data_IF_331366545020
#
_entry.id   IF_331366545020
#
_cell.length_a   1.000
_cell.length_b   1.000
_cell.length_c   1.000
_cell.angle_alpha   90.00
_cell.angle_beta   90.00
_cell.angle_gamma   90.00
#
_symmetry.space_group_name_H-M   'P 1'
#
loop_
_entity.id
_entity.type
_entity.pdbx_description
1 polymer ?
#
# COMPACT_ATOMS: atom_id res chain seq x y z
N UNK A 1 -22.92 18.37 21.39
CA UNK A 1 -23.36 17.55 20.27
C UNK A 1 -22.52 17.80 19.15
N UNK A 2 -21.87 17.36 18.69
CA UNK A 2 -20.71 17.49 17.61
C UNK A 2 -21.25 16.90 16.42
N UNK A 3 -21.51 17.82 15.30
CA UNK A 3 -21.41 17.54 14.00
C UNK A 3 -20.50 17.11 13.34
N UNK A 4 -19.44 15.92 13.71
CA UNK A 4 -18.71 15.01 12.84
C UNK A 4 -18.81 14.41 12.01
N UNK A 5 -20.08 14.23 11.58
CA UNK A 5 -20.90 13.29 10.89
C UNK A 5 -21.17 14.11 8.98
N UNK A 6 -21.23 15.55 9.86
CA UNK A 6 -21.12 16.81 8.48
C UNK A 6 -20.01 17.23 8.09
N UNK A 7 -18.73 17.24 9.35
CA UNK A 7 -17.54 17.80 8.82
C UNK A 7 -16.55 16.86 8.58
N UNK A 8 -16.90 15.54 8.89
CA UNK A 8 -15.80 14.43 8.58
C UNK A 8 -15.02 14.46 7.36
N UNK A 9 -15.24 14.80 6.42
CA UNK A 9 -14.40 14.78 5.18
C UNK A 9 -13.63 16.15 5.27
N UNK A 10 -13.81 17.23 5.66
CA UNK A 10 -12.89 18.49 6.11
C UNK A 10 -12.20 18.22 7.57
N UNK A 11 -12.43 17.42 8.11
CA UNK A 11 -11.62 16.69 9.42
C UNK A 11 -10.57 15.76 8.80
N UNK A 12 -10.99 14.86 8.13
CA UNK A 12 -10.07 13.79 7.31
C UNK A 12 -9.00 14.44 6.30
N UNK A 13 -9.37 15.66 5.37
CA UNK A 13 -8.63 16.25 4.82
C UNK A 13 -7.77 17.31 5.60
N UNK A 14 -7.85 18.11 7.01
CA UNK A 14 -7.09 18.50 7.58
C UNK A 14 -6.13 17.39 8.43
N UNK A 15 -6.53 15.77 8.76
CA UNK A 15 -5.55 15.13 9.19
C UNK A 15 -4.21 14.66 8.39
N UNK A 16 -5.18 14.27 7.21
CA UNK A 16 -4.19 14.09 6.05
C UNK A 16 -3.14 14.97 6.03
N UNK A 17 -2.79 16.31 6.23
CA UNK A 17 -1.54 17.34 5.87
C UNK A 17 -0.69 17.40 6.69
N UNK A 18 -0.58 16.21 8.24
CA UNK A 18 0.23 16.26 8.95
C UNK A 18 0.85 14.38 8.74
N UNK A 19 1.87 14.02 8.40
CA UNK A 19 2.69 12.94 8.25
C UNK A 19 2.09 11.49 9.89
N UNK A 20 2.16 12.32 10.69
CA UNK A 20 1.93 11.84 11.90
C UNK A 20 -0.04 11.85 12.02
N UNK A 21 -0.54 12.54 11.37
CA UNK A 21 -1.84 12.30 12.10
C UNK A 21 -2.78 11.80 10.76
N UNK A 22 -1.93 11.60 9.67
CA UNK A 22 -2.16 10.70 8.37
C UNK A 22 -1.84 9.07 8.13
N UNK A 23 -1.08 8.71 9.14
CA UNK A 23 -0.64 7.00 9.18
C UNK A 23 -2.02 6.67 10.26
N UNK A 24 -2.32 7.91 11.11
CA UNK A 24 -3.65 7.36 12.28
C UNK A 24 -4.71 6.88 11.07
N UNK A 25 -5.07 7.31 9.57
CA UNK A 25 -6.63 7.65 9.18
C UNK A 25 -6.15 5.90 8.03
N UNK A 26 -5.00 6.04 7.49
CA UNK A 26 -4.51 4.84 6.62
C UNK A 26 -3.77 3.93 6.72
N UNK A 27 -3.50 2.52 5.79
CA UNK A 27 -2.53 1.87 5.56
C UNK A 27 -1.83 3.00 4.93
N UNK A 28 -0.16 2.94 5.16
CA UNK A 28 0.59 3.62 4.12
C UNK A 28 1.33 1.70 3.47
N UNK A 29 1.70 2.49 2.08
CA UNK A 29 2.64 1.41 1.47
C UNK A 29 4.00 2.28 0.96
N UNK A 30 5.05 1.70 0.77
CA UNK A 30 6.29 1.88 0.67
C UNK A 30 6.93 0.49 -0.20
N UNK A 31 7.43 1.23 -1.30
CA UNK A 31 7.97 0.16 -2.01
C UNK A 31 10.16 0.69 -1.61
N UNK A 32 10.54 -0.52 -1.53
CA UNK A 32 11.69 -0.23 -0.68
C UNK A 32 12.55 -0.56 -1.49
N UNK A 33 12.37 -2.09 -2.34
CA UNK A 33 13.79 -2.68 -3.20
C UNK A 33 12.76 -2.53 -4.92
N UNK A 34 13.44 -2.98 -5.71
CA UNK A 34 12.99 -3.16 -7.34
C UNK A 34 13.92 -4.15 -7.32
N UNK A 35 14.04 -5.28 -8.10
CA UNK A 35 15.06 -5.73 -8.77
C UNK A 35 14.82 -6.54 -9.80
N UNK A 36 15.30 -6.76 -11.03
CA UNK A 36 15.17 -7.48 -12.22
C UNK A 36 15.85 -6.56 -13.29
N UNK A 37 16.85 -7.70 -14.36
CA UNK A 37 17.63 -7.23 -15.52
C UNK A 37 18.96 -7.73 -15.03
N UNK A 38 19.48 -8.52 -15.38
CA UNK A 38 20.79 -9.06 -15.43
C UNK A 38 21.66 -8.02 -16.44
N UNK A 39 21.15 -7.54 -16.81
CA UNK A 39 21.87 -7.06 -18.57
C UNK A 39 20.57 -5.92 -19.09
N UNK A 40 21.18 -4.80 -19.76
CA UNK A 40 20.54 -3.55 -20.41
C UNK A 40 19.64 -4.48 -21.39
N UNK A 41 20.05 -5.26 -22.39
CA UNK A 41 19.83 -5.71 -23.57
C UNK A 41 19.37 -7.14 -23.61
N UNK A 42 19.07 -7.52 -22.18
CA UNK A 42 18.02 -8.77 -22.15
C UNK A 42 16.78 -8.70 -21.38
N UNK A 43 15.48 -9.17 -21.96
CA UNK A 43 14.58 -9.87 -21.27
C UNK A 43 14.52 -10.25 -19.89
N UNK A 44 14.36 -9.43 -18.97
CA UNK A 44 14.48 -10.36 -17.66
C UNK A 44 13.33 -11.57 -17.32
N UNK A 45 14.02 -12.84 -17.37
CA UNK A 45 12.69 -13.93 -16.87
C UNK A 45 12.25 -13.79 -15.44
N UNK A 46 12.57 -12.96 -14.99
CA UNK A 46 12.05 -12.95 -13.22
C UNK A 46 12.47 -11.14 -12.70
N UNK A 47 11.49 -10.26 -12.19
CA UNK A 47 11.89 -9.38 -11.36
C UNK A 47 11.28 -9.66 -10.01
N UNK A 48 11.94 -8.91 -9.23
CA UNK A 48 10.95 -9.18 -7.32
C UNK A 48 10.99 -7.32 -7.65
N UNK A 49 10.46 -7.46 -6.70
CA UNK A 49 10.00 -6.05 -5.65
C UNK A 49 9.16 -6.00 -3.95
N UNK A 50 10.50 -5.52 -2.98
CA UNK A 50 10.07 -5.50 -1.37
C UNK A 50 9.11 -4.33 -1.51
N UNK A 51 7.84 -4.77 -0.95
CA UNK A 51 6.95 -3.61 -0.41
C UNK A 51 5.93 -3.45 1.21
N UNK A 52 6.84 -2.99 1.56
CA UNK A 52 6.04 -2.51 2.90
C UNK A 52 5.12 -1.82 3.17
N UNK A 53 4.04 -2.81 4.11
CA UNK A 53 3.10 -1.76 4.23
C UNK A 53 2.31 -1.72 5.93
N UNK A 54 3.09 -0.30 6.05
CA UNK A 54 2.37 0.37 7.56
C UNK A 54 0.47 0.05 7.83
N UNK A 55 0.22 -1.47 8.36
CA UNK A 55 -1.10 -1.34 8.46
C UNK A 55 -1.81 -0.67 9.13
N UNK A 56 -2.81 0.00 8.81
CA UNK A 56 -3.86 0.83 10.00
C UNK A 56 -4.65 -0.49 10.78
N UNK A 57 -5.02 0.25 12.28
CA UNK A 57 -5.45 -0.68 13.00
C UNK A 57 -6.98 -1.43 12.38
N UNK A 58 -7.81 -0.44 11.44
CA UNK A 58 -9.03 -1.19 10.45
C UNK A 58 -8.57 -2.13 9.78
N UNK A 59 -7.74 -2.17 9.23
CA UNK A 59 -7.38 -3.15 7.81
C UNK A 59 -6.53 -4.10 8.53
N UNK A 60 -6.62 -5.53 7.56
CA UNK A 60 -6.30 -6.62 7.85
C UNK A 60 -5.23 -7.15 6.44
N UNK A 61 -4.11 -7.83 7.14
CA UNK A 61 -3.14 -8.30 6.14
C UNK A 61 -3.82 -8.95 4.94
N UNK A 62 -4.93 -9.93 5.41
CA UNK A 62 -5.29 -10.75 4.43
C UNK A 62 -6.11 -9.66 3.43
N UNK A 63 -7.18 -8.72 3.76
CA UNK A 63 -7.35 -7.71 2.31
C UNK A 63 -6.35 -7.06 1.61
N UNK A 64 -5.58 -6.51 2.29
CA UNK A 64 -4.00 -5.89 2.16
C UNK A 64 -3.30 -6.95 0.65
N UNK A 65 -3.42 -8.47 0.74
CA UNK A 65 -2.82 -9.58 0.33
C UNK A 65 -4.09 -9.44 -1.09
N UNK A 66 -5.20 -9.72 -0.79
CA UNK A 66 -6.17 -10.05 -1.67
C UNK A 66 -5.95 -8.62 -2.50
N UNK A 67 -6.18 -7.33 -2.01
CA UNK A 67 -6.47 -5.94 -3.01
C UNK A 67 -4.65 -5.52 -4.02
N UNK A 68 -3.59 -6.66 -3.21
CA UNK A 68 -2.28 -6.17 -4.29
C UNK A 68 -2.17 -7.15 -4.87
N UNK A 69 -2.75 -9.03 -4.96
CA UNK A 69 -3.55 -9.74 -6.22
C UNK A 69 -4.39 -8.84 -7.66
N UNK A 70 -5.03 -8.31 -6.29
CA UNK A 70 -6.11 -7.74 -7.40
C UNK A 70 -5.32 -6.86 -8.31
N UNK A 71 -5.02 -6.21 -7.94
CA UNK A 71 -4.23 -4.95 -8.54
C UNK A 71 -2.94 -5.38 -9.61
N UNK A 72 -2.11 -6.48 -9.11
CA UNK A 72 -1.05 -7.13 -9.99
C UNK A 72 -1.52 -8.38 -11.12
N UNK A 73 -2.68 -8.77 -11.05
CA UNK A 73 -3.47 -9.01 -11.65
C UNK A 73 -2.79 -10.16 -12.61
N UNK A 74 -1.90 -11.15 -11.90
CA UNK A 74 -1.01 -12.02 -12.99
C UNK A 74 -0.48 -13.12 -11.88
N UNK A 75 -0.90 -14.33 -12.58
CA UNK A 75 -1.40 -15.63 -12.09
C UNK A 75 0.21 -16.03 -11.72
N UNK A 76 1.07 -15.84 -12.37
CA UNK A 76 2.34 -15.91 -12.38
C UNK A 76 3.49 -15.49 -10.64
N UNK A 77 2.27 -15.00 -9.94
CA UNK A 77 2.66 -14.11 -8.51
C UNK A 77 3.45 -14.83 -7.64
N UNK A 78 4.77 -15.14 -7.19
CA UNK A 78 4.62 -15.42 -6.13
C UNK A 78 5.21 -14.16 -4.95
N UNK A 79 3.68 -14.09 -3.72
CA UNK A 79 4.34 -13.54 -3.01
C UNK A 79 4.71 -13.89 -1.53
N UNK A 80 5.80 -13.49 -1.03
CA UNK A 80 6.62 -13.94 0.09
C UNK A 80 6.01 -13.20 1.22
N UNK A 81 5.47 -13.48 2.26
CA UNK A 81 5.06 -12.27 3.35
C UNK A 81 6.46 -12.26 4.73
#
# INVERSE_FOLDING_TARGET
MSNIWLFGPVIQWVLSRKPGTDALQRTSTAVTLISGGEKDNILPTSASATVNHRIHTADSCRKILENNRRIINDDRLVSHI
#
